data_IF_494295866916
#
_entry.id   IF_494295866916
#
_cell.length_a   1.000
_cell.length_b   1.000
_cell.length_c   1.000
_cell.angle_alpha   90.00
_cell.angle_beta   90.00
_cell.angle_gamma   90.00
#
_symmetry.space_group_name_H-M   'P 1'
#
loop_
_entity.id
_entity.type
_entity.pdbx_description
1 polymer ?
#
# COMPACT_ATOMS: atom_id res chain seq x y z
N UNK A 1 3.05 -7.48 -20.50
CA UNK A 1 4.18 -7.05 -19.63
C UNK A 1 3.59 -7.03 -17.88
N UNK A 2 4.91 -8.14 -17.07
CA UNK A 2 4.28 -8.53 -15.85
C UNK A 2 4.09 -6.81 -14.74
N UNK A 3 3.13 -6.69 -14.41
CA UNK A 3 3.38 -5.70 -13.48
C UNK A 3 4.18 -5.84 -12.01
N UNK A 4 4.86 -5.43 -11.70
CA UNK A 4 5.83 -5.02 -10.81
C UNK A 4 5.03 -4.71 -9.12
N UNK A 5 5.49 -5.46 -8.32
CA UNK A 5 4.89 -5.32 -6.84
C UNK A 5 6.03 -3.67 -6.67
N UNK A 6 5.59 -2.81 -5.96
CA UNK A 6 6.01 -1.77 -6.20
C UNK A 6 6.52 -1.30 -4.63
N UNK A 7 5.40 -1.36 -3.83
CA UNK A 7 4.91 -0.77 -2.53
C UNK A 7 4.53 -1.80 -1.38
N UNK A 8 5.18 -2.07 -0.02
CA UNK A 8 4.24 -2.50 1.30
C UNK A 8 3.89 -1.74 1.92
N UNK A 9 2.77 -2.24 2.45
CA UNK A 9 2.22 -1.46 3.77
C UNK A 9 1.21 -2.07 4.71
N UNK A 10 2.19 -1.69 5.95
CA UNK A 10 1.84 -2.42 7.32
C UNK A 10 1.22 -1.16 7.68
N UNK A 11 -0.04 -1.73 8.46
CA UNK A 11 -1.23 -0.54 9.39
C UNK A 11 -1.40 -1.54 10.55
N UNK A 12 -1.89 -0.85 11.84
CA UNK A 12 -2.39 -0.90 12.35
C UNK A 12 -2.70 0.50 13.55
N UNK A 13 -3.68 -0.04 15.04
CA UNK A 13 -4.16 0.73 15.49
C UNK A 13 -3.36 1.88 16.12
N UNK A 14 -2.24 1.81 16.32
CA UNK A 14 -1.01 2.72 16.57
C UNK A 14 0.26 2.80 15.63
N UNK A 15 -0.35 3.72 14.53
CA UNK A 15 0.83 4.48 13.66
C UNK A 15 2.22 4.11 14.15
N UNK A 16 2.14 5.34 15.35
CA UNK A 16 3.40 5.73 15.67
C UNK A 16 3.92 4.69 16.33
N UNK A 17 3.61 3.90 16.98
CA UNK A 17 4.04 2.41 18.15
C UNK A 17 5.05 1.67 16.77
N UNK A 18 4.25 1.46 15.85
CA UNK A 18 4.36 0.60 14.31
C UNK A 18 5.82 0.98 13.92
N UNK A 19 5.87 2.79 13.59
CA UNK A 19 6.71 2.91 12.96
C UNK A 19 8.48 2.82 13.82
N UNK A 20 8.04 3.26 14.97
CA UNK A 20 8.99 3.25 16.12
C UNK A 20 9.96 1.60 15.97
N UNK A 21 8.58 0.39 16.24
CA UNK A 21 9.19 -0.48 15.55
C UNK A 21 9.54 -1.39 14.80
N UNK A 22 9.29 -0.85 13.74
CA UNK A 22 10.34 -1.28 12.49
C UNK A 22 11.22 -0.05 12.50
N UNK A 23 11.84 0.71 12.74
CA UNK A 23 13.03 1.42 12.45
C UNK A 23 13.73 1.03 13.83
N UNK A 24 13.37 1.06 14.46
CA UNK A 24 14.31 0.27 15.86
C UNK A 24 15.01 -1.18 15.71
N UNK A 25 13.99 -2.16 14.76
CA UNK A 25 14.56 -3.19 14.69
C UNK A 25 15.00 -3.87 13.45
N UNK A 26 14.47 -3.00 12.20
CA UNK A 26 15.24 -3.20 11.15
C UNK A 26 15.90 -2.18 10.69
N UNK A 27 16.39 -1.02 11.45
CA UNK A 27 17.07 0.33 11.15
C UNK A 27 16.53 1.06 9.71
N UNK A 28 15.42 0.86 9.32
CA UNK A 28 14.57 1.47 8.23
C UNK A 28 14.48 3.14 8.63
N UNK A 29 14.57 3.84 7.75
CA UNK A 29 14.20 5.22 8.53
C UNK A 29 12.91 5.13 7.28
N UNK A 30 12.25 5.94 8.65
CA UNK A 30 10.82 6.55 8.08
C UNK A 30 10.88 7.83 8.09
N UNK A 31 9.88 8.89 7.14
CA UNK A 31 9.53 10.22 7.04
C UNK A 31 7.89 9.69 7.31
N UNK A 32 7.44 10.62 8.42
CA UNK A 32 5.68 10.69 8.62
C UNK A 32 5.66 11.91 8.52
N UNK A 33 6.47 13.07 8.51
CA UNK A 33 6.42 14.31 7.85
C UNK A 33 5.28 14.31 7.01
N UNK A 34 4.04 14.09 6.87
CA UNK A 34 2.70 14.72 6.04
C UNK A 34 1.42 14.86 6.61
N UNK A 35 0.49 15.49 5.73
CA UNK A 35 -0.88 15.23 6.34
C UNK A 35 -1.54 14.21 6.93
N UNK A 36 -1.43 13.12 6.39
CA UNK A 36 -1.64 11.76 7.38
C UNK A 36 -1.06 10.91 8.14
N UNK A 37 0.22 11.70 8.23
CA UNK A 37 1.53 11.43 9.18
C UNK A 37 1.49 9.64 8.81
N UNK A 38 1.31 9.47 7.39
CA UNK A 38 1.85 8.25 7.12
C UNK A 38 3.30 7.74 6.64
N UNK A 39 3.91 6.54 7.60
CA UNK A 39 5.47 6.83 7.53
C UNK A 39 6.07 6.37 5.89
N UNK A 40 6.61 6.72 5.55
CA UNK A 40 6.90 6.70 4.09
C UNK A 40 8.20 5.98 4.41
N UNK A 41 8.47 4.67 4.25
CA UNK A 41 9.56 3.94 4.63
C UNK A 41 10.25 3.33 3.89
N UNK A 42 11.67 3.72 4.29
CA UNK A 42 12.91 3.23 3.16
C UNK A 42 13.56 2.03 3.56
N UNK A 43 13.61 1.21 3.00
CA UNK A 43 13.86 -0.11 3.56
C UNK A 43 15.36 -0.26 3.25
N UNK A 44 15.81 0.83 2.37
CA UNK A 44 17.64 0.54 2.29
C UNK A 44 17.71 -0.91 0.80
N UNK A 45 19.07 -0.26 0.46
CA UNK A 45 19.27 -1.26 -0.49
C UNK A 45 18.70 -1.96 -1.42
N UNK A 46 18.51 -2.95 -2.35
CA UNK A 46 17.74 -3.23 -2.76
C UNK A 46 16.41 -3.74 -3.29
N UNK A 47 15.79 -3.33 -1.43
CA UNK A 47 14.34 -3.86 -1.40
C UNK A 47 13.03 -3.00 -1.97
N UNK A 48 11.91 -3.43 -1.86
CA UNK A 48 11.22 -2.51 -1.97
C UNK A 48 10.68 -1.45 -0.94
N UNK A 49 10.19 -0.27 -0.79
CA UNK A 49 10.13 0.78 -0.17
C UNK A 49 8.36 0.93 -0.03
N UNK A 50 8.07 1.39 1.18
CA UNK A 50 6.71 1.01 1.50
C UNK A 50 6.26 2.30 2.41
N UNK A 51 5.06 2.11 3.24
CA UNK A 51 4.15 2.95 4.04
C UNK A 51 3.32 2.11 5.00
N UNK A 52 3.78 3.03 6.39
CA UNK A 52 3.66 2.07 7.76
C UNK A 52 2.52 3.17 8.63
N UNK A 53 1.46 3.48 8.85
CA UNK A 53 0.15 3.71 9.13
C UNK A 53 -0.69 3.21 10.15
N UNK A 54 -1.47 4.11 10.01
CA UNK A 54 -2.59 3.80 11.17
C UNK A 54 -4.04 3.59 10.61
N UNK A 55 -4.77 2.22 11.00
CA UNK A 55 -5.55 1.84 10.41
C UNK A 55 -6.03 1.26 12.03
N UNK A 56 -7.74 1.41 11.94
CA UNK A 56 -8.57 0.73 12.89
C UNK A 56 -8.04 -0.64 12.82
N UNK A 57 -7.94 -1.80 12.00
CA UNK A 57 -7.63 -2.97 11.78
C UNK A 57 -6.05 -3.49 11.36
N UNK A 58 -5.33 -4.37 11.89
CA UNK A 58 -4.13 -4.54 11.23
C UNK A 58 -3.70 -5.26 10.07
N UNK A 59 -2.94 -4.75 9.16
CA UNK A 59 -2.99 -5.46 7.41
C UNK A 59 -1.74 -5.11 7.26
N UNK A 60 -1.27 -6.09 6.44
CA UNK A 60 0.07 -6.16 5.74
C UNK A 60 -0.30 -6.77 4.42
N UNK A 61 -0.25 -5.35 3.60
CA UNK A 61 -0.08 -5.63 2.18
C UNK A 61 0.70 -5.35 1.28
N UNK A 62 0.78 -5.16 -0.56
CA UNK A 62 1.32 -5.00 -0.94
C UNK A 62 0.48 -4.33 -2.38
N UNK A 63 1.13 -3.03 -2.94
CA UNK A 63 0.67 -2.93 -4.01
C UNK A 63 1.46 -3.16 -5.06
N UNK A 64 0.71 -3.43 -6.78
CA UNK A 64 1.11 -3.45 -7.88
C UNK A 64 0.67 -2.11 -8.44
N UNK A 65 2.11 -2.43 -9.61
CA UNK A 65 1.85 -0.98 -10.16
C UNK A 65 1.40 -1.03 -11.61
N UNK A 66 -0.05 -0.35 -11.81
CA UNK A 66 -0.73 -0.63 -13.20
C UNK A 66 -0.94 0.56 -13.80
N UNK A 67 -1.11 0.38 -15.02
CA UNK A 67 -0.86 1.79 -16.15
C UNK A 67 -2.33 2.86 -15.54
N UNK A 68 -3.20 1.63 -15.29
CA UNK A 68 -4.97 2.16 -14.78
C UNK A 68 -5.40 1.40 -13.89
N UNK A 69 -5.32 1.95 -12.58
CA UNK A 69 -6.03 1.28 -11.89
C UNK A 69 -7.53 0.64 -11.87
N UNK A 70 -8.50 1.60 -12.34
CA UNK A 70 -9.73 1.31 -12.64
C UNK A 70 -9.68 0.24 -13.71
N UNK A 71 -9.14 0.59 -14.81
CA UNK A 71 -9.38 -0.98 -15.66
C UNK A 71 -8.89 -2.25 -15.33
N UNK A 72 -8.15 -2.04 -14.35
CA UNK A 72 -7.42 -3.56 -13.55
C UNK A 72 -8.21 -4.06 -12.24
N UNK A 73 -9.13 -3.05 -11.95
CA UNK A 73 -10.13 -3.00 -10.44
C UNK A 73 -11.29 -3.98 -11.25
N UNK A 74 -11.74 -3.67 -12.77
CA UNK A 74 -12.85 -3.88 -13.09
C UNK A 74 -12.23 -5.53 -13.65
N UNK A 75 -11.25 -5.86 -13.83
CA UNK A 75 -10.65 -6.56 -14.51
C UNK A 75 -10.55 -7.83 -13.41
N UNK A 76 -10.29 -7.67 -12.47
CA UNK A 76 -9.89 -8.38 -11.40
C UNK A 76 -11.47 -8.78 -10.59
N UNK A 77 -12.39 -7.82 -10.86
CA UNK A 77 -13.58 -8.32 -10.27
C UNK A 77 -14.68 -9.18 -11.36
N UNK A 78 -14.02 -8.88 -12.29
CA UNK A 78 -14.61 -10.13 -13.33
C UNK A 78 -13.81 -11.10 -12.77
N UNK A 79 -12.83 -11.75 -12.57
CA UNK A 79 -12.36 -12.36 -12.16
C UNK A 79 -12.84 -12.95 -11.05
N UNK A 80 -13.37 -12.52 -10.04
CA UNK A 80 -13.55 -13.43 -9.14
C UNK A 80 -13.24 -12.79 -7.32
N UNK A 81 -12.66 -11.05 -7.86
CA UNK A 81 -12.06 -10.51 -7.13
C UNK A 81 -13.22 -9.31 -6.59
N UNK A 82 -12.93 -8.99 -5.13
CA UNK A 82 -14.28 -7.93 -4.62
C UNK A 82 -13.83 -6.32 -4.60
N UNK A 83 -13.80 -5.30 -4.43
CA UNK A 83 -13.94 -4.24 -4.44
C UNK A 83 -13.99 -3.91 -3.08
N UNK A 84 -12.27 -3.37 -2.51
CA UNK A 84 -12.25 -3.27 -1.12
C UNK A 84 -12.00 -1.31 -1.21
N UNK A 85 -11.41 -0.76 -2.05
CA UNK A 85 -11.57 0.66 -2.01
C UNK A 85 -11.39 1.25 -3.45
N UNK A 86 -12.77 1.93 -3.75
CA UNK A 86 -12.46 2.65 -5.31
C UNK A 86 -11.07 3.51 -5.81
N UNK A 87 -11.13 3.63 -6.90
CA UNK A 87 -10.07 4.66 -7.46
C UNK A 87 -10.11 5.62 -6.57
N UNK A 88 -9.03 6.04 -5.70
CA UNK A 88 -8.77 6.70 -4.92
C UNK A 88 -7.73 7.96 -5.47
N UNK A 89 -7.91 9.32 -5.48
CA UNK A 89 -6.48 10.33 -6.20
C UNK A 89 -6.36 10.49 -4.58
N UNK A 90 -5.58 10.54 -4.38
CA UNK A 90 -4.59 11.69 -3.26
C UNK A 90 -3.63 12.86 -4.16
N UNK A 91 -4.03 13.94 -4.35
CA UNK A 91 -3.35 14.98 -5.18
C UNK A 91 -2.18 15.00 -4.55
N UNK A 92 -1.23 15.32 -5.60
CA UNK A 92 0.11 15.31 -5.61
C UNK A 92 0.77 14.45 -5.02
N UNK A 93 0.24 13.05 -4.76
CA UNK A 93 1.04 11.47 -3.88
C UNK A 93 0.57 10.44 -4.59
N UNK A 94 -0.74 10.13 -4.87
CA UNK A 94 -0.77 8.67 -5.64
C UNK A 94 -2.46 8.44 -5.95
N UNK A 95 -2.06 7.77 -7.07
CA UNK A 95 -4.07 7.21 -7.57
C UNK A 95 -3.84 5.92 -7.05
N UNK A 96 -5.05 5.22 -6.38
CA UNK A 96 -4.69 3.20 -5.95
C UNK A 96 -6.18 3.32 -5.63
N UNK A 97 -6.18 2.07 -5.61
CA UNK A 97 -7.92 1.23 -5.35
C UNK A 97 -6.85 0.25 -4.46
N UNK A 98 -8.06 -0.67 -4.13
CA UNK A 98 -7.85 -2.01 -3.51
C UNK A 98 -8.73 -3.15 -3.40
N UNK A 99 -8.59 -4.65 -3.68
CA UNK A 99 -9.26 -5.16 -4.26
C UNK A 99 -9.20 -6.69 -3.22
N UNK A 100 -10.40 -7.28 -3.05
CA UNK A 100 -10.17 -8.20 -2.11
C UNK A 100 -10.05 -9.47 -3.24
N UNK A 101 -9.01 -10.53 -3.29
CA UNK A 101 -8.22 -11.71 -3.76
C UNK A 101 -9.62 -12.43 -3.79
N UNK A 102 -9.78 -13.85 -4.41
CA UNK A 102 -10.45 -15.10 -4.19
C UNK A 102 -10.48 -15.77 -2.93
N UNK A 103 -9.27 -15.41 -2.53
CA UNK A 103 -9.14 -16.11 -1.47
C UNK A 103 -8.93 -14.78 0.25
N UNK A 104 -9.83 -13.90 0.01
CA UNK A 104 -9.92 -13.16 0.87
C UNK A 104 -8.89 -11.93 1.06
N UNK A 105 -7.62 -12.36 0.47
CA UNK A 105 -5.99 -10.94 0.58
C UNK A 105 -6.93 -9.85 0.20
N UNK A 106 -6.59 -8.58 1.19
CA UNK A 106 -6.35 -7.73 0.56
C UNK A 106 -5.17 -7.05 -0.46
N UNK A 107 -4.90 -6.63 -1.72
CA UNK A 107 -4.34 -6.05 -1.94
C UNK A 107 -4.62 -4.86 -3.01
N UNK A 108 -3.37 -3.94 -3.50
CA UNK A 108 -3.34 -2.71 -3.94
C UNK A 108 -3.25 -2.63 -5.18
N UNK A 109 -3.76 -2.00 -5.55
CA UNK A 109 -3.51 -1.77 -7.32
C UNK A 109 -2.94 0.39 -6.95
N UNK A 110 -1.82 0.52 -7.62
CA UNK A 110 -1.11 1.91 -7.66
C UNK A 110 -0.61 2.24 -9.24
N UNK A 111 -1.34 3.51 -9.19
CA UNK A 111 -0.90 3.81 -11.02
C UNK A 111 0.57 4.32 -11.09
N UNK A 112 0.70 3.73 -12.15
CA UNK A 112 2.51 4.11 -12.83
C UNK A 112 2.89 5.34 -12.89
N UNK A 113 3.92 6.25 -11.67
CA UNK A 113 4.10 7.38 -12.31
C UNK A 113 5.04 7.95 -12.96
#
# INVERSE_FOLDING_TARGET
>A
MPNPVVHFEILGSDGDQLQRFYAEMFGWTINADNPMSYGLTDTGGEGINGGIGQAEAALATIYIEVDDPGQYLEKVVAAGAEVVQDVTEIPDMVTFAQFRDPAGNIVGLVKAG
#
